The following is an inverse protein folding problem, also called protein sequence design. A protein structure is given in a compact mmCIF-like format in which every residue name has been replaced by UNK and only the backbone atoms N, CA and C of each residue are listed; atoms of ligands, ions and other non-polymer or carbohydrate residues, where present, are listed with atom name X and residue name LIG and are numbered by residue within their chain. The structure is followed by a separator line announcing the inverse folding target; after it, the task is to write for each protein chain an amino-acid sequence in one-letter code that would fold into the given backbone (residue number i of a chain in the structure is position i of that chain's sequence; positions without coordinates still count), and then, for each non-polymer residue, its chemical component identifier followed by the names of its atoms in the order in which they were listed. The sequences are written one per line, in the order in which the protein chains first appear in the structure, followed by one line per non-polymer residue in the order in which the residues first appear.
data_IF_815484169137
#
_entry.id   IF_815484169137
#
_cell.length_a   1.000
_cell.length_b   1.000
_cell.length_c   1.000
_cell.angle_alpha   90.00
_cell.angle_beta   90.00
_cell.angle_gamma   90.00
#
_symmetry.space_group_name_H-M   'P 1'
#
loop_
_entity.id
_entity.type
_entity.pdbx_description
1 polymer ?
2 non-polymer ?
3 non-polymer ?
4 non-polymer ?
5 water ?
#
# COMPACT_ATOMS: atom_id res chain seq x y z
N UNK A 21 -4.82 -0.32 29.23
CA UNK A 21 -6.25 -0.16 29.63
C UNK A 21 -7.21 -0.81 28.60
N UNK A 22 -8.32 -0.15 28.26
CA UNK A 22 -9.45 -0.80 27.62
C UNK A 22 -10.19 0.08 26.61
N UNK A 23 -11.10 -0.53 25.86
CA UNK A 23 -11.87 0.11 24.80
C UNK A 23 -13.17 -0.61 24.56
N UNK A 24 -14.23 0.16 24.30
CA UNK A 24 -15.51 -0.39 23.90
C UNK A 24 -15.80 0.03 22.44
N UNK A 25 -16.27 -0.92 21.64
CA UNK A 25 -16.60 -0.68 20.26
C UNK A 25 -17.89 -1.44 19.99
N UNK A 26 -18.97 -0.70 19.72
CA UNK A 26 -20.29 -1.29 19.50
C UNK A 26 -20.69 -2.24 20.65
N UNK A 27 -20.44 -1.79 21.88
CA UNK A 27 -20.80 -2.56 23.06
C UNK A 27 -20.00 -3.83 23.29
N UNK A 28 -18.80 -3.90 22.71
CA UNK A 28 -17.89 -5.02 22.95
C UNK A 28 -16.56 -4.46 23.42
N UNK A 29 -15.99 -5.07 24.46
CA UNK A 29 -14.81 -4.54 25.14
C UNK A 29 -13.53 -5.22 24.62
N UNK A 30 -12.49 -4.41 24.42
CA UNK A 30 -11.21 -4.88 23.87
C UNK A 30 -10.05 -4.45 24.77
N UNK A 31 -9.23 -5.41 25.19
CA UNK A 31 -8.05 -5.14 26.01
C UNK A 31 -6.93 -4.70 25.09
N UNK A 32 -6.27 -3.60 25.41
CA UNK A 32 -5.13 -3.13 24.62
C UNK A 32 -3.87 -3.92 25.01
N UNK A 33 -3.16 -4.44 24.01
CA UNK A 33 -1.89 -5.11 24.22
C UNK A 33 -0.73 -4.16 24.00
N UNK A 34 -0.73 -3.50 22.84
CA UNK A 34 0.28 -2.48 22.53
C UNK A 34 -0.09 -1.66 21.30
N UNK A 35 0.55 -0.51 21.17
CA UNK A 35 0.43 0.33 20.00
C UNK A 35 1.33 -0.18 18.89
N UNK A 36 0.86 -0.14 17.65
CA UNK A 36 1.60 -0.68 16.50
C UNK A 36 1.62 0.25 15.28
N UNK A 37 1.06 1.45 15.42
CA UNK A 37 0.99 2.40 14.30
C UNK A 37 0.57 3.77 14.77
N UNK A 38 0.91 4.79 13.97
CA UNK A 38 0.57 6.18 14.29
C UNK A 38 0.50 7.08 13.05
N UNK A 39 -0.32 8.13 13.13
CA UNK A 39 -0.51 9.06 12.02
C UNK A 39 -1.23 10.36 12.37
N UNK A 40 -0.52 11.27 13.02
CA UNK A 40 -1.04 12.61 13.32
C UNK A 40 -2.11 12.63 14.40
N UNK A 41 -3.32 12.22 14.03
CA UNK A 41 -4.46 12.15 14.94
C UNK A 41 -5.09 10.76 14.91
N UNK A 42 -4.27 9.73 14.68
CA UNK A 42 -4.73 8.35 14.69
C UNK A 42 -3.67 7.42 15.29
N UNK A 43 -4.13 6.40 16.00
CA UNK A 43 -3.26 5.37 16.55
C UNK A 43 -3.82 4.00 16.20
N UNK A 44 -2.93 3.02 16.03
CA UNK A 44 -3.35 1.65 15.80
C UNK A 44 -2.85 0.78 16.95
N UNK A 45 -3.74 -0.04 17.49
CA UNK A 45 -3.45 -0.88 18.65
C UNK A 45 -3.70 -2.35 18.34
N UNK A 46 -2.81 -3.21 18.85
CA UNK A 46 -3.10 -4.65 18.94
C UNK A 46 -3.95 -4.87 20.19
N UNK A 47 -5.01 -5.66 20.09
CA UNK A 47 -5.97 -5.82 21.18
C UNK A 47 -6.56 -7.21 21.23
N UNK A 48 -7.15 -7.55 22.37
CA UNK A 48 -7.86 -8.82 22.54
C UNK A 48 -9.29 -8.53 22.92
N UNK A 49 -10.22 -9.32 22.40
CA UNK A 49 -11.62 -9.20 22.77
C UNK A 49 -11.99 -10.17 23.91
N UNK A 50 -13.26 -10.17 24.28
CA UNK A 50 -13.83 -11.05 25.29
C UNK A 50 -13.43 -12.52 25.11
N UNK A 51 -13.40 -13.02 23.87
CA UNK A 51 -13.06 -14.42 23.59
C UNK A 51 -11.54 -14.68 23.45
N UNK A 52 -10.72 -13.71 23.85
CA UNK A 52 -9.26 -13.77 23.68
C UNK A 52 -8.79 -13.93 22.23
N UNK A 53 -9.59 -13.44 21.28
CA UNK A 53 -9.16 -13.32 19.90
C UNK A 53 -8.45 -11.99 19.74
N UNK A 54 -7.41 -12.00 18.91
CA UNK A 54 -6.57 -10.82 18.67
C UNK A 54 -7.04 -10.02 17.43
N UNK A 55 -7.03 -8.70 17.54
CA UNK A 55 -7.47 -7.81 16.44
C UNK A 55 -6.61 -6.57 16.48
N UNK A 56 -6.70 -5.78 15.42
CA UNK A 56 -6.13 -4.43 15.43
C UNK A 56 -7.28 -3.42 15.46
N UNK A 57 -7.18 -2.42 16.32
CA UNK A 57 -8.15 -1.35 16.34
C UNK A 57 -7.45 -0.07 15.91
N UNK A 58 -8.00 0.58 14.88
CA UNK A 58 -7.51 1.90 14.49
C UNK A 58 -8.39 2.97 15.10
N UNK A 59 -7.76 3.87 15.85
CA UNK A 59 -8.43 4.96 16.52
C UNK A 59 -8.13 6.26 15.75
N UNK A 60 -9.16 7.08 15.58
CA UNK A 60 -8.99 8.36 14.92
C UNK A 60 -9.71 9.41 15.74
N UNK A 61 -8.96 10.43 16.14
CA UNK A 61 -9.47 11.57 16.88
C UNK A 61 -10.05 12.55 15.89
N UNK A 62 -11.34 12.87 16.02
CA UNK A 62 -12.00 13.78 15.06
C UNK A 62 -12.06 15.26 15.50
N UNK A 63 -11.67 15.56 16.74
CA UNK A 63 -11.77 16.93 17.29
C UNK A 63 -11.41 18.06 16.32
N UNK A 64 -10.27 17.95 15.65
CA UNK A 64 -9.75 19.02 14.80
C UNK A 64 -9.96 18.77 13.29
N UNK A 65 -11.00 18.00 12.95
CA UNK A 65 -11.24 17.61 11.56
C UNK A 65 -12.31 18.49 10.90
N UNK A 66 -11.91 19.19 9.84
CA UNK A 66 -12.83 19.91 8.97
C UNK A 66 -13.80 18.98 8.24
N UNK A 67 -14.76 19.56 7.53
CA UNK A 67 -15.80 18.78 6.87
C UNK A 67 -15.30 17.93 5.70
N UNK A 68 -14.33 18.46 4.95
CA UNK A 68 -13.77 17.73 3.81
C UNK A 68 -13.02 16.49 4.29
N UNK A 69 -12.22 16.68 5.34
CA UNK A 69 -11.48 15.62 5.98
C UNK A 69 -12.43 14.53 6.49
N UNK A 70 -13.46 14.96 7.20
CA UNK A 70 -14.44 14.02 7.73
C UNK A 70 -15.07 13.23 6.60
N UNK A 71 -15.32 13.88 5.48
CA UNK A 71 -15.94 13.20 4.36
C UNK A 71 -14.96 12.29 3.65
N UNK A 72 -13.68 12.64 3.61
CA UNK A 72 -12.67 11.75 3.05
C UNK A 72 -12.55 10.46 3.90
N UNK A 73 -12.76 10.58 5.21
CA UNK A 73 -12.68 9.45 6.13
C UNK A 73 -13.87 8.51 5.95
N UNK A 74 -15.04 9.09 5.79
CA UNK A 74 -16.27 8.32 5.63
C UNK A 74 -16.25 7.59 4.30
N UNK A 75 -15.73 8.27 3.30
CA UNK A 75 -15.60 7.69 2.00
C UNK A 75 -14.64 6.49 1.99
N UNK A 76 -13.48 6.63 2.61
CA UNK A 76 -12.55 5.50 2.67
C UNK A 76 -13.15 4.34 3.47
N UNK A 77 -13.81 4.63 4.59
CA UNK A 77 -14.43 3.57 5.36
C UNK A 77 -15.49 2.80 4.55
N UNK A 78 -16.26 3.52 3.73
CA UNK A 78 -17.35 2.91 2.96
C UNK A 78 -16.80 2.00 1.89
N UNK A 79 -15.74 2.43 1.23
CA UNK A 79 -15.08 1.56 0.26
C UNK A 79 -14.44 0.35 0.92
N UNK A 80 -13.80 0.52 2.08
CA UNK A 80 -13.18 -0.61 2.76
C UNK A 80 -14.23 -1.67 3.13
N UNK A 81 -15.31 -1.19 3.71
CA UNK A 81 -16.45 -2.02 4.04
C UNK A 81 -17.04 -2.70 2.79
N UNK A 82 -17.27 -1.96 1.71
CA UNK A 82 -17.77 -2.57 0.47
C UNK A 82 -16.83 -3.59 -0.15
N UNK A 83 -15.54 -3.27 -0.23
CA UNK A 83 -14.62 -4.15 -0.97
C UNK A 83 -14.21 -5.41 -0.18
N UNK A 84 -14.76 -5.56 1.04
CA UNK A 84 -14.62 -6.78 1.83
C UNK A 84 -15.04 -8.02 1.02
N UNK A 85 -16.19 -7.93 0.37
CA UNK A 85 -16.69 -9.02 -0.46
C UNK A 85 -15.72 -9.39 -1.58
N UNK A 86 -15.08 -8.38 -2.19
CA UNK A 86 -14.51 -8.54 -3.52
C UNK A 86 -13.11 -9.12 -3.57
N UNK A 87 -12.36 -9.04 -2.48
CA UNK A 87 -11.03 -9.64 -2.45
C UNK A 87 -10.58 -9.87 -1.02
N UNK A 88 -9.94 -11.02 -0.81
CA UNK A 88 -9.32 -11.32 0.47
C UNK A 88 -7.91 -10.77 0.55
N UNK A 89 -7.46 -10.03 -0.48
CA UNK A 89 -6.17 -9.32 -0.39
C UNK A 89 -6.33 -7.86 0.05
N UNK A 90 -7.54 -7.51 0.51
CA UNK A 90 -7.76 -6.26 1.20
C UNK A 90 -7.97 -6.55 2.68
N UNK A 91 -7.28 -5.80 3.54
CA UNK A 91 -7.40 -6.00 4.98
C UNK A 91 -8.86 -6.14 5.41
N UNK A 92 -9.09 -6.97 6.43
CA UNK A 92 -10.41 -7.23 6.96
C UNK A 92 -10.82 -6.13 7.92
N UNK A 93 -12.06 -5.67 7.77
CA UNK A 93 -12.68 -4.74 8.70
C UNK A 93 -13.91 -5.45 9.24
N UNK A 94 -13.90 -5.75 10.54
CA UNK A 94 -14.96 -6.54 11.17
C UNK A 94 -16.06 -5.65 11.69
N UNK A 95 -15.68 -4.49 12.20
CA UNK A 95 -16.65 -3.62 12.80
C UNK A 95 -16.07 -2.22 12.91
N UNK A 96 -16.93 -1.27 13.20
CA UNK A 96 -16.49 0.06 13.52
C UNK A 96 -17.56 0.81 14.27
N UNK A 97 -17.12 1.85 14.95
CA UNK A 97 -17.97 2.76 15.68
C UNK A 97 -17.51 4.16 15.34
N UNK A 98 -18.44 5.01 14.96
CA UNK A 98 -18.12 6.36 14.51
C UNK A 98 -19.04 7.35 15.21
N UNK A 99 -18.45 8.41 15.77
CA UNK A 99 -19.20 9.48 16.43
C UNK A 99 -18.62 10.80 15.96
N UNK A 100 -19.08 11.90 16.52
CA UNK A 100 -18.55 13.21 16.18
C UNK A 100 -17.14 13.43 16.74
N UNK A 101 -16.79 12.68 17.78
CA UNK A 101 -15.50 12.84 18.44
C UNK A 101 -14.43 11.86 17.93
N UNK A 102 -14.82 10.65 17.54
CA UNK A 102 -13.82 9.63 17.16
C UNK A 102 -14.30 8.58 16.15
N UNK A 103 -13.34 7.83 15.61
CA UNK A 103 -13.62 6.57 14.95
C UNK A 103 -12.82 5.42 15.59
N UNK A 104 -13.46 4.27 15.79
CA UNK A 104 -12.77 3.03 16.12
C UNK A 104 -13.07 2.05 15.01
N UNK A 105 -12.04 1.45 14.44
CA UNK A 105 -12.19 0.44 13.41
C UNK A 105 -11.53 -0.85 13.89
N UNK A 106 -12.35 -1.90 14.01
CA UNK A 106 -11.86 -3.21 14.40
C UNK A 106 -11.49 -3.97 13.14
N UNK A 107 -10.21 -4.23 13.01
CA UNK A 107 -9.64 -4.85 11.84
C UNK A 107 -8.87 -6.11 12.21
N UNK A 108 -8.58 -6.89 11.19
CA UNK A 108 -7.62 -7.98 11.16
C UNK A 108 -6.30 -7.48 11.72
N UNK A 109 -5.66 -8.29 12.56
CA UNK A 109 -4.29 -7.99 12.99
C UNK A 109 -3.31 -8.71 12.08
N UNK A 110 -2.32 -7.99 11.56
CA UNK A 110 -1.29 -8.60 10.73
C UNK A 110 -0.04 -8.89 11.52
N UNK A 111 0.82 -9.72 10.93
CA UNK A 111 2.09 -10.06 11.54
C UNK A 111 3.00 -8.84 11.59
N UNK A 112 3.03 -8.10 10.48
CA UNK A 112 3.95 -6.97 10.29
C UNK A 112 3.65 -6.32 8.93
N UNK A 113 4.05 -5.07 8.73
CA UNK A 113 3.89 -4.43 7.42
C UNK A 113 5.12 -4.62 6.54
N UNK A 114 4.90 -4.52 5.23
CA UNK A 114 5.93 -4.86 4.26
C UNK A 114 7.16 -3.95 4.36
N UNK A 115 6.98 -2.68 4.66
CA UNK A 115 8.14 -1.80 4.75
C UNK A 115 9.10 -2.24 5.84
N UNK A 116 8.56 -2.50 7.03
CA UNK A 116 9.38 -2.91 8.17
C UNK A 116 10.02 -4.26 7.91
N UNK A 117 9.21 -5.20 7.40
CA UNK A 117 9.70 -6.53 7.05
C UNK A 117 10.88 -6.51 6.06
N UNK A 118 10.79 -5.62 5.06
CA UNK A 118 11.88 -5.49 4.07
C UNK A 118 13.12 -4.83 4.67
N UNK A 119 12.93 -3.87 5.58
CA UNK A 119 14.05 -3.14 6.17
C UNK A 119 14.96 -4.02 7.03
N UNK A 120 14.38 -4.99 7.74
CA UNK A 120 15.17 -5.98 8.47
C UNK A 120 15.30 -7.27 7.66
N UNK A 121 15.77 -7.13 6.42
CA UNK A 121 15.89 -8.25 5.48
C UNK A 121 17.12 -8.05 4.59
N UNK A 122 18.04 -9.02 4.61
CA UNK A 122 19.25 -8.95 3.79
C UNK A 122 18.94 -9.23 2.32
N UNK A 123 18.23 -10.33 2.08
CA UNK A 123 17.78 -10.69 0.75
C UNK A 123 16.45 -11.42 0.84
N UNK A 124 15.80 -11.62 -0.30
CA UNK A 124 14.46 -12.19 -0.35
C UNK A 124 14.43 -13.47 -1.19
N UNK A 125 13.72 -14.47 -0.70
CA UNK A 125 13.40 -15.66 -1.47
C UNK A 125 12.61 -15.24 -2.73
N UNK A 126 13.09 -15.61 -3.94
CA UNK A 126 12.41 -15.31 -5.19
C UNK A 126 10.94 -15.76 -5.23
N UNK A 127 10.65 -16.87 -4.58
CA UNK A 127 9.31 -17.40 -4.49
C UNK A 127 8.43 -16.49 -3.61
N UNK A 128 9.00 -16.01 -2.51
CA UNK A 128 8.28 -15.14 -1.61
C UNK A 128 8.01 -13.81 -2.31
N UNK A 129 9.01 -13.32 -3.04
CA UNK A 129 8.91 -12.11 -3.81
C UNK A 129 7.78 -12.17 -4.84
N UNK A 130 7.84 -13.18 -5.71
CA UNK A 130 6.79 -13.46 -6.70
C UNK A 130 5.39 -13.56 -6.08
N UNK A 131 5.29 -14.21 -4.93
CA UNK A 131 4.01 -14.44 -4.27
C UNK A 131 3.43 -13.12 -3.69
N UNK A 132 4.31 -12.28 -3.15
CA UNK A 132 3.96 -10.96 -2.69
C UNK A 132 3.52 -10.03 -3.84
N UNK A 133 4.25 -10.07 -4.94
CA UNK A 133 3.88 -9.35 -6.15
C UNK A 133 2.44 -9.69 -6.57
N UNK A 134 2.13 -10.99 -6.65
CA UNK A 134 0.78 -11.44 -7.02
C UNK A 134 -0.28 -10.81 -6.14
N UNK A 135 -0.07 -10.90 -4.83
CA UNK A 135 -0.96 -10.34 -3.84
C UNK A 135 -1.16 -8.85 -4.08
N UNK A 136 -0.07 -8.14 -4.38
CA UNK A 136 -0.13 -6.69 -4.60
C UNK A 136 -0.99 -6.37 -5.83
N UNK A 137 -0.72 -7.10 -6.91
CA UNK A 137 -1.49 -6.93 -8.15
C UNK A 137 -2.97 -7.22 -7.92
N UNK A 138 -3.30 -8.30 -7.23
CA UNK A 138 -4.69 -8.64 -6.94
C UNK A 138 -5.42 -7.53 -6.19
N UNK A 139 -4.77 -7.01 -5.15
CA UNK A 139 -5.40 -6.01 -4.30
C UNK A 139 -5.60 -4.70 -5.07
N UNK A 140 -4.57 -4.27 -5.78
CA UNK A 140 -4.63 -3.03 -6.56
C UNK A 140 -5.60 -3.14 -7.75
N UNK A 141 -5.55 -4.25 -8.46
CA UNK A 141 -6.56 -4.57 -9.48
C UNK A 141 -7.99 -4.42 -8.94
N UNK A 142 -8.21 -4.87 -7.72
CA UNK A 142 -9.56 -4.87 -7.14
C UNK A 142 -10.06 -3.42 -6.95
N UNK A 143 -9.20 -2.56 -6.40
CA UNK A 143 -9.63 -1.19 -6.17
C UNK A 143 -9.85 -0.48 -7.52
N UNK A 144 -9.03 -0.81 -8.52
CA UNK A 144 -9.20 -0.20 -9.84
C UNK A 144 -10.55 -0.53 -10.46
N UNK A 145 -11.07 -1.73 -10.16
CA UNK A 145 -12.36 -2.15 -10.69
C UNK A 145 -13.50 -1.32 -10.12
N UNK A 146 -13.29 -0.66 -8.99
CA UNK A 146 -14.33 0.18 -8.39
C UNK A 146 -14.04 1.67 -8.62
N UNK A 147 -13.17 1.99 -9.57
CA UNK A 147 -12.83 3.38 -9.88
C UNK A 147 -11.80 4.06 -8.98
N UNK A 148 -11.14 3.31 -8.10
CA UNK A 148 -10.20 3.92 -7.16
C UNK A 148 -8.78 3.81 -7.71
N UNK A 149 -8.08 4.94 -7.78
CA UNK A 149 -6.63 4.94 -8.02
C UNK A 149 -6.00 5.37 -6.70
N UNK A 150 -5.03 4.60 -6.21
CA UNK A 150 -4.50 4.84 -4.87
C UNK A 150 -3.61 6.08 -4.94
N UNK A 151 -2.64 6.05 -5.85
CA UNK A 151 -1.76 7.18 -6.17
C UNK A 151 -0.71 7.53 -5.11
N UNK A 152 -0.57 6.70 -4.09
CA UNK A 152 0.53 6.86 -3.12
C UNK A 152 0.92 5.51 -2.52
N UNK A 153 1.01 4.50 -3.40
CA UNK A 153 1.40 3.17 -2.97
C UNK A 153 2.86 3.15 -2.53
N UNK A 154 3.09 2.50 -1.39
CA UNK A 154 4.42 2.34 -0.82
C UNK A 154 4.38 1.00 -0.10
N UNK A 155 5.54 0.48 0.31
CA UNK A 155 5.52 -0.80 1.02
C UNK A 155 4.74 -0.74 2.34
N UNK A 156 4.73 0.42 2.98
CA UNK A 156 3.96 0.63 4.22
C UNK A 156 2.45 0.39 4.06
N UNK A 157 1.92 0.46 2.83
CA UNK A 157 0.48 0.25 2.61
C UNK A 157 0.09 -1.21 2.56
N UNK A 158 1.06 -2.09 2.61
CA UNK A 158 0.81 -3.52 2.57
C UNK A 158 1.13 -4.23 3.90
N UNK A 159 0.26 -5.15 4.26
CA UNK A 159 0.32 -5.84 5.53
C UNK A 159 0.54 -7.33 5.28
N UNK A 160 1.55 -7.90 5.92
CA UNK A 160 1.74 -9.35 5.86
C UNK A 160 0.85 -10.00 6.91
N UNK A 161 -0.04 -10.87 6.46
CA UNK A 161 -0.93 -11.63 7.32
C UNK A 161 -0.94 -13.08 6.84
N UNK A 162 -0.34 -13.97 7.63
CA UNK A 162 -0.33 -15.41 7.35
C UNK A 162 0.32 -15.73 6.01
N UNK A 163 1.48 -15.13 5.77
CA UNK A 163 2.21 -15.31 4.52
C UNK A 163 1.58 -14.66 3.30
N UNK A 164 0.67 -13.71 3.52
CA UNK A 164 0.01 -13.02 2.43
C UNK A 164 0.10 -11.51 2.62
N UNK A 165 0.15 -10.78 1.51
CA UNK A 165 0.08 -9.33 1.54
C UNK A 165 -1.37 -8.88 1.40
N UNK A 166 -1.75 -7.94 2.26
CA UNK A 166 -3.04 -7.28 2.12
C UNK A 166 -2.85 -5.78 2.06
N UNK A 167 -3.60 -5.15 1.16
CA UNK A 167 -3.64 -3.71 1.06
C UNK A 167 -4.42 -3.16 2.25
N UNK A 168 -3.82 -2.19 2.93
CA UNK A 168 -4.32 -1.63 4.18
C UNK A 168 -5.27 -0.45 3.90
N UNK A 169 -5.00 0.34 2.87
CA UNK A 169 -5.86 1.51 2.61
C UNK A 169 -5.94 1.87 1.14
N UNK A 170 -6.74 2.88 0.82
CA UNK A 170 -7.10 3.19 -0.55
C UNK A 170 -6.62 4.56 -1.04
N UNK A 171 -5.87 5.29 -0.20
CA UNK A 171 -5.37 6.63 -0.53
C UNK A 171 -6.44 7.73 -0.60
N UNK A 172 -7.61 7.47 -0.05
CA UNK A 172 -8.75 8.39 -0.14
C UNK A 172 -8.80 9.39 1.02
N UNK A 173 -8.65 8.91 2.26
CA UNK A 173 -8.66 9.80 3.43
C UNK A 173 -7.48 10.76 3.37
N UNK A 174 -7.71 12.01 3.77
CA UNK A 174 -6.64 13.01 3.87
C UNK A 174 -5.47 12.57 4.74
N UNK A 175 -4.25 12.88 4.29
CA UNK A 175 -3.00 12.50 4.94
C UNK A 175 -2.80 10.98 4.90
N UNK A 188 9.30 8.21 5.41
CA UNK A 188 8.18 7.30 5.22
C UNK A 188 6.92 8.04 4.77
N UNK A 189 6.58 9.10 5.51
CA UNK A 189 5.45 9.95 5.16
C UNK A 189 5.90 11.03 4.18
N UNK A 190 5.13 11.22 3.12
CA UNK A 190 5.48 12.18 2.07
C UNK A 190 6.66 11.76 1.20
N UNK A 192 8.96 10.41 -1.72
CA UNK A 192 8.85 10.73 -3.14
C UNK A 192 9.39 9.58 -4.02
N UNK A 193 9.97 8.57 -3.38
CA UNK A 193 10.69 7.53 -4.11
C UNK A 193 9.82 6.61 -4.96
N UNK A 194 8.51 6.63 -4.72
CA UNK A 194 7.57 5.75 -5.42
C UNK A 194 6.63 6.54 -6.31
N UNK A 195 6.90 7.82 -6.46
CA UNK A 195 5.99 8.73 -7.12
C UNK A 195 6.25 8.75 -8.63
N UNK A 196 5.19 8.54 -9.43
CA UNK A 196 5.37 8.53 -10.88
C UNK A 196 5.53 9.92 -11.52
N UNK A 197 6.14 9.97 -12.72
CA UNK A 197 6.40 11.23 -13.41
C UNK A 197 5.18 12.11 -13.57
N UNK A 198 4.09 11.52 -14.07
CA UNK A 198 2.83 12.25 -14.30
C UNK A 198 2.23 12.90 -13.05
N UNK A 199 2.52 12.34 -11.87
CA UNK A 199 2.10 12.94 -10.60
C UNK A 199 2.94 14.18 -10.30
N UNK A 200 4.21 14.15 -10.71
CA UNK A 200 5.11 15.28 -10.55
C UNK A 200 4.77 16.42 -11.52
N UNK A 201 4.40 16.08 -12.76
CA UNK A 201 4.11 17.07 -13.80
C UNK A 201 2.82 17.88 -13.61
N UNK A 202 1.88 17.37 -12.80
CA UNK A 202 0.55 17.99 -12.63
C UNK A 202 0.53 19.51 -12.44
N UNK A 203 1.53 20.04 -11.74
CA UNK A 203 1.48 21.42 -11.25
C UNK A 203 1.79 22.43 -12.34
N UNK A 215 -1.96 13.31 -16.13
CA UNK A 215 -3.05 13.11 -15.19
C UNK A 215 -3.01 11.73 -14.53
N UNK A 216 -3.63 11.62 -13.36
CA UNK A 216 -3.68 10.38 -12.59
C UNK A 216 -4.61 9.35 -13.25
N UNK A 217 -4.05 8.20 -13.59
CA UNK A 217 -4.81 7.07 -14.10
C UNK A 217 -4.37 5.83 -13.30
N UNK A 218 -5.03 4.69 -13.51
CA UNK A 218 -4.56 3.41 -12.93
C UNK A 218 -3.07 3.10 -13.21
N UNK A 219 -2.54 3.62 -14.32
CA UNK A 219 -1.13 3.45 -14.65
C UNK A 219 -0.21 4.06 -13.60
N UNK A 220 -0.65 5.10 -12.91
CA UNK A 220 0.14 5.68 -11.82
C UNK A 220 0.48 4.66 -10.73
N UNK A 221 -0.50 3.84 -10.34
CA UNK A 221 -0.27 2.79 -9.35
C UNK A 221 0.69 1.72 -9.88
N UNK A 222 0.69 1.45 -11.19
CA UNK A 222 1.64 0.50 -11.78
C UNK A 222 3.10 0.93 -11.57
N UNK A 223 3.36 2.21 -11.76
CA UNK A 223 4.72 2.73 -11.54
C UNK A 223 5.15 2.47 -10.10
N UNK A 224 4.30 2.84 -9.15
CA UNK A 224 4.57 2.72 -7.73
C UNK A 224 4.81 1.26 -7.33
N UNK A 225 3.96 0.38 -7.83
CA UNK A 225 4.15 -1.05 -7.65
C UNK A 225 5.47 -1.50 -8.25
N UNK A 226 5.82 -0.96 -9.41
CA UNK A 226 7.11 -1.25 -10.03
C UNK A 226 8.29 -0.82 -9.16
N UNK A 227 8.19 0.37 -8.55
CA UNK A 227 9.21 0.80 -7.57
C UNK A 227 9.28 -0.13 -6.38
N UNK A 228 8.13 -0.64 -5.92
CA UNK A 228 8.16 -1.59 -4.81
C UNK A 228 8.87 -2.88 -5.22
N UNK A 229 8.55 -3.43 -6.40
CA UNK A 229 9.15 -4.70 -6.84
C UNK A 229 10.65 -4.52 -7.09
N UNK A 230 11.02 -3.38 -7.66
CA UNK A 230 12.42 -3.02 -7.93
C UNK A 230 13.24 -2.99 -6.62
N UNK A 231 12.63 -2.47 -5.56
CA UNK A 231 13.18 -2.50 -4.21
C UNK A 231 13.36 -3.93 -3.71
N UNK A 232 12.33 -4.76 -3.89
CA UNK A 232 12.40 -6.18 -3.49
C UNK A 232 13.37 -6.99 -4.37
N UNK A 233 13.79 -6.43 -5.50
CA UNK A 233 14.68 -7.12 -6.42
C UNK A 233 16.14 -6.70 -6.18
N UNK A 234 16.38 -5.40 -6.16
CA UNK A 234 17.73 -4.82 -6.08
C UNK A 234 18.08 -4.21 -4.72
N UNK A 235 17.13 -4.24 -3.78
CA UNK A 235 17.39 -3.73 -2.42
C UNK A 235 17.39 -2.20 -2.31
N UNK A 236 16.86 -1.51 -3.32
CA UNK A 236 16.74 -0.06 -3.30
C UNK A 236 15.69 0.39 -4.31
N UNK A 237 15.10 1.56 -4.10
CA UNK A 237 14.20 2.13 -5.10
C UNK A 237 15.03 2.72 -6.25
N UNK A 238 14.41 2.90 -7.44
CA UNK A 238 15.22 3.25 -8.61
C UNK A 238 15.95 4.60 -8.56
N UNK A 239 15.51 5.54 -7.71
CA UNK A 239 16.16 6.85 -7.61
C UNK A 239 16.69 7.14 -6.21
N UNK A 240 16.88 6.09 -5.41
CA UNK A 240 17.33 6.21 -4.02
C UNK A 240 18.74 6.83 -3.85
N UNK A 241 19.53 6.80 -4.92
CA UNK A 241 20.91 7.30 -4.91
C UNK A 241 20.94 8.82 -4.81
N UNK A 242 20.01 9.46 -5.50
CA UNK A 242 19.94 10.92 -5.57
C UNK A 242 19.39 11.46 -4.24
N UNK A 243 20.23 12.10 -3.44
CA UNK A 243 19.85 12.53 -2.08
C UNK A 243 18.99 13.80 -2.11
N UNK A 244 19.41 14.77 -2.90
CA UNK A 244 18.65 16.00 -3.07
C UNK A 244 17.28 15.73 -3.73
N UNK A 245 16.21 16.19 -3.09
CA UNK A 245 14.84 15.88 -3.51
C UNK A 245 14.46 16.52 -4.85
N UNK A 246 14.99 17.71 -5.12
CA UNK A 246 14.70 18.42 -6.37
C UNK A 246 15.39 17.74 -7.55
N UNK A 247 16.59 17.24 -7.33
CA UNK A 247 17.30 16.46 -8.34
C UNK A 247 16.56 15.15 -8.59
N UNK A 248 16.17 14.49 -7.51
CA UNK A 248 15.41 13.25 -7.57
C UNK A 248 14.13 13.46 -8.39
N UNK A 249 13.38 14.51 -8.08
CA UNK A 249 12.20 14.84 -8.86
C UNK A 249 12.54 15.05 -10.33
N UNK A 250 13.63 15.76 -10.61
CA UNK A 250 14.02 16.05 -12.00
C UNK A 250 14.48 14.78 -12.73
N UNK A 251 15.16 13.89 -12.03
CA UNK A 251 15.55 12.61 -12.63
C UNK A 251 14.33 11.75 -13.01
N UNK A 252 13.31 11.75 -12.15
CA UNK A 252 12.11 10.93 -12.35
C UNK A 252 11.37 11.34 -13.62
N UNK A 253 11.29 12.63 -13.90
CA UNK A 253 10.63 13.12 -15.12
C UNK A 253 11.54 13.24 -16.34
N UNK A 254 12.85 13.01 -16.19
CA UNK A 254 13.80 13.20 -17.29
C UNK A 254 13.98 11.92 -18.10
N UNK A 255 13.47 11.88 -19.34
CA UNK A 255 13.61 10.67 -20.16
C UNK A 255 15.04 10.37 -20.61
N UNK A 256 15.92 11.37 -20.53
CA UNK A 256 17.35 11.15 -20.77
C UNK A 256 18.03 10.40 -19.63
N UNK A 257 17.43 10.43 -18.44
CA UNK A 257 17.98 9.71 -17.29
C UNK A 257 17.56 8.25 -17.37
N UNK A 258 18.52 7.37 -17.64
CA UNK A 258 18.23 5.95 -17.78
C UNK A 258 18.27 5.25 -16.44
N UNK A 259 17.23 4.45 -16.20
CA UNK A 259 17.12 3.67 -14.98
C UNK A 259 17.90 2.37 -15.21
N UNK A 260 18.80 2.04 -14.29
CA UNK A 260 19.59 0.83 -14.46
C UNK A 260 18.78 -0.38 -14.04
N UNK A 261 18.87 -1.45 -14.82
CA UNK A 261 18.30 -2.74 -14.45
C UNK A 261 19.41 -3.81 -14.55
N UNK A 262 20.29 -3.88 -13.53
CA UNK A 262 21.33 -4.91 -13.52
C UNK A 262 20.79 -6.30 -13.85
N UNK A 263 21.59 -7.12 -14.53
CA UNK A 263 21.13 -8.46 -14.90
C UNK A 263 21.01 -9.34 -13.67
N UNK A 264 20.10 -10.30 -13.75
CA UNK A 264 19.80 -11.19 -12.63
C UNK A 264 19.36 -12.51 -13.23
N UNK A 265 19.34 -13.58 -12.43
CA UNK A 265 18.85 -14.86 -12.96
C UNK A 265 17.48 -14.75 -13.65
N UNK A 266 16.48 -14.22 -12.95
CA UNK A 266 15.10 -14.12 -13.48
C UNK A 266 14.93 -13.01 -14.53
N UNK A 267 14.96 -13.40 -15.79
CA UNK A 267 14.77 -12.47 -16.91
C UNK A 267 13.37 -11.86 -16.97
N UNK A 268 12.35 -12.67 -16.63
CA UNK A 268 10.97 -12.20 -16.60
C UNK A 268 10.74 -11.09 -15.55
N UNK A 269 11.45 -11.19 -14.42
CA UNK A 269 11.42 -10.15 -13.40
C UNK A 269 11.99 -8.85 -13.93
N UNK A 270 13.14 -8.94 -14.59
CA UNK A 270 13.76 -7.77 -15.20
C UNK A 270 12.81 -7.12 -16.21
N UNK A 271 12.10 -7.95 -16.97
CA UNK A 271 11.15 -7.45 -17.97
C UNK A 271 9.93 -6.75 -17.36
N UNK A 272 9.34 -7.32 -16.31
CA UNK A 272 8.28 -6.65 -15.53
C UNK A 272 8.72 -5.26 -15.07
N UNK A 273 9.93 -5.16 -14.52
CA UNK A 273 10.43 -3.90 -13.97
C UNK A 273 10.59 -2.87 -15.06
N UNK A 274 11.11 -3.30 -16.20
CA UNK A 274 11.21 -2.42 -17.36
C UNK A 274 9.85 -1.96 -17.84
N UNK A 275 8.87 -2.86 -17.82
CA UNK A 275 7.54 -2.51 -18.33
C UNK A 275 6.75 -1.60 -17.38
N UNK A 276 6.93 -1.79 -16.06
CA UNK A 276 6.25 -0.93 -15.09
C UNK A 276 6.86 0.47 -15.02
N UNK A 277 8.15 0.58 -15.33
CA UNK A 277 8.84 1.85 -15.14
C UNK A 277 9.07 2.66 -16.41
N UNK A 278 8.09 2.61 -17.33
CA UNK A 278 8.05 3.53 -18.47
C UNK A 278 7.49 4.86 -18.00
N UNK A 279 8.18 5.95 -18.32
CA UNK A 279 7.75 7.27 -17.90
C UNK A 279 6.44 7.70 -18.55
N UNK A 280 6.23 7.32 -19.81
CA UNK A 280 4.97 7.61 -20.47
C UNK A 280 3.93 6.59 -20.02
N UNK A 281 2.87 7.05 -19.32
CA UNK A 281 1.86 6.09 -18.82
C UNK A 281 1.15 5.29 -19.91
N UNK A 282 1.05 5.85 -21.11
CA UNK A 282 0.46 5.15 -22.25
C UNK A 282 1.37 4.04 -22.79
N UNK A 283 2.68 4.16 -22.53
CA UNK A 283 3.62 3.07 -22.84
C UNK A 283 3.78 2.06 -21.69
N UNK A 284 3.22 2.38 -20.52
CA UNK A 284 3.39 1.56 -19.32
C UNK A 284 2.40 0.41 -19.34
N UNK A 285 2.86 -0.75 -18.89
CA UNK A 285 2.02 -1.95 -18.81
C UNK A 285 0.88 -1.70 -17.80
N UNK A 286 -0.28 -2.31 -18.07
CA UNK A 286 -1.45 -2.20 -17.22
C UNK A 286 -1.48 -3.36 -16.25
N UNK A 287 -2.33 -3.26 -15.22
CA UNK A 287 -2.49 -4.33 -14.25
C UNK A 287 -3.05 -5.63 -14.84
N UNK A 288 -4.12 -5.56 -15.65
CA UNK A 288 -4.56 -6.80 -16.32
C UNK A 288 -3.47 -7.47 -17.14
N UNK A 289 -2.62 -6.69 -17.81
CA UNK A 289 -1.46 -7.21 -18.55
C UNK A 289 -0.42 -7.84 -17.61
N UNK A 290 -0.16 -7.21 -16.48
CA UNK A 290 0.82 -7.75 -15.51
C UNK A 290 0.32 -9.07 -14.92
N UNK A 291 -0.99 -9.23 -14.80
CA UNK A 291 -1.50 -10.49 -14.27
C UNK A 291 -1.35 -11.69 -15.25
N UNK A 292 -1.16 -11.40 -16.54
CA UNK A 292 -0.93 -12.44 -17.55
C UNK A 292 0.56 -12.61 -17.89
N UNK A 293 1.42 -11.83 -17.23
CA UNK A 293 2.84 -11.82 -17.53
C UNK A 293 3.46 -13.17 -17.11
N UNK A 294 4.45 -13.66 -17.89
CA UNK A 294 5.08 -14.93 -17.52
C UNK A 294 5.72 -14.94 -16.10
N UNK A 295 6.24 -13.79 -15.65
CA UNK A 295 6.73 -13.66 -14.26
C UNK A 295 5.78 -14.18 -13.17
N UNK A 296 4.48 -13.88 -13.26
CA UNK A 296 3.54 -14.38 -12.23
C UNK A 296 2.82 -15.66 -12.60
N UNK A 297 2.91 -16.08 -13.85
CA UNK A 297 2.12 -17.24 -14.30
C UNK A 297 2.95 -18.50 -14.40
N UNK A 298 4.19 -18.37 -14.84
CA UNK A 298 4.95 -19.55 -15.25
C UNK A 298 5.67 -20.23 -14.07
N UNK A 299 5.52 -21.56 -14.01
CA UNK A 299 6.03 -22.44 -12.95
C UNK A 299 5.51 -22.05 -11.56
#
# INVERSE_FOLDING_TARGET
MHHHHHHSSGVDLGTENLYFQSMSVKGRIYSILKQIGSGGSSKVFQVLNEKKQIYAIKYVNLEEADNQTLDSYRNEIAYLNKLQQHSDKIIRLYDYEITDQYIYMVMECGNIDLNSWLKKKKSIDPWERKSYWKNMLEAVHTIHQHGIVHSDLKPANFLIVDGMLKLIDFGIANQMQPDTTSVVKDSQVGXVNYMPPEAIKDMSSSRENGKSKSKISPKSDVWSLGCILYYMTYGKTPFQQIINQISKLHAIIDPNHEIEFPDIPEKDLQDVLKCCLKRDPKQRISIPELLAHPYVQIQTHPVNQMAKGTTEE
#
